data_IF_490355952395
#
_entry.id   IF_490355952395
#
_cell.length_a   1.000
_cell.length_b   1.000
_cell.length_c   1.000
_cell.angle_alpha   90.00
_cell.angle_beta   90.00
_cell.angle_gamma   90.00
#
_symmetry.space_group_name_H-M   'P 1'
#
loop_
_entity.id
_entity.type
_entity.pdbx_description
1 polymer ?
#
# COMPACT_ATOMS: atom_id res chain seq x y z
N UNK A 1 -4.20 3.64 -19.77
CA UNK A 1 -2.92 2.47 -19.23
C UNK A 1 -2.66 1.04 -20.07
N UNK A 2 -1.50 1.24 -20.82
CA UNK A 2 -1.19 0.11 -21.06
C UNK A 2 0.13 -0.69 -21.05
N UNK A 3 0.27 0.01 -19.93
CA UNK A 3 1.46 -1.04 -19.18
C UNK A 3 1.20 -1.21 -17.65
N UNK A 4 1.36 -2.24 -17.42
CA UNK A 4 1.60 -2.72 -15.74
C UNK A 4 2.62 -3.03 -15.42
N UNK A 5 3.18 -2.67 -14.27
CA UNK A 5 4.07 -3.16 -13.79
C UNK A 5 4.29 -3.91 -12.00
N UNK A 6 4.29 -5.23 -12.30
CA UNK A 6 4.20 -6.06 -10.74
C UNK A 6 5.40 -6.48 -10.16
N UNK A 7 5.57 -5.70 -8.93
CA UNK A 7 6.63 -5.76 -7.82
C UNK A 7 5.71 -6.30 -6.46
N UNK A 8 6.91 -7.05 -6.09
CA UNK A 8 6.55 -7.90 -5.24
C UNK A 8 7.48 -8.31 -3.81
N UNK A 9 7.26 -8.56 -2.72
CA UNK A 9 7.68 -9.87 -2.04
C UNK A 9 7.67 -11.37 -2.40
N UNK A 10 8.70 -11.90 -2.03
CA UNK A 10 8.30 -12.81 -2.08
C UNK A 10 7.40 -14.14 -1.32
N UNK A 11 6.73 -15.27 -2.39
CA UNK A 11 5.56 -15.57 -2.02
C UNK A 11 4.13 -14.74 -1.97
N UNK A 12 4.32 -13.53 -2.23
CA UNK A 12 2.91 -12.31 -1.94
C UNK A 12 2.08 -12.78 -3.36
N UNK A 13 2.40 -14.08 -3.99
CA UNK A 13 1.80 -13.96 -4.82
C UNK A 13 1.68 -13.08 -6.61
N UNK A 14 2.70 -12.36 -6.21
CA UNK A 14 2.93 -11.52 -7.73
C UNK A 14 3.47 -12.24 -8.88
N UNK A 15 4.03 -13.13 -9.41
CA UNK A 15 3.49 -14.09 -10.73
C UNK A 15 2.99 -14.43 -10.99
N UNK A 16 1.87 -15.17 -10.21
CA UNK A 16 0.57 -15.37 -10.45
C UNK A 16 -0.57 -14.21 -10.81
N UNK A 17 -0.61 -13.28 -9.90
CA UNK A 17 -1.45 -11.69 -10.34
C UNK A 17 -0.85 -11.48 -11.60
N UNK A 18 0.12 -11.30 -11.97
CA UNK A 18 0.56 -10.83 -13.32
C UNK A 18 0.30 -11.68 -14.39
N UNK A 19 0.85 -12.79 -14.63
CA UNK A 19 0.18 -13.99 -15.27
C UNK A 19 -1.30 -13.88 -15.77
N UNK A 20 -2.03 -14.05 -14.61
CA UNK A 20 -3.84 -13.75 -14.81
C UNK A 20 -3.92 -12.37 -15.05
N UNK A 21 -3.51 -11.31 -14.72
CA UNK A 21 -3.32 -10.20 -14.94
C UNK A 21 -3.43 -10.12 -16.88
N UNK A 22 -1.80 -10.37 -17.05
CA UNK A 22 -1.71 -10.78 -18.73
C UNK A 22 -2.63 -11.27 -19.81
N UNK A 23 -3.34 -12.84 -18.87
CA UNK A 23 -4.05 -13.85 -19.71
C UNK A 23 -5.66 -12.93 -19.59
N UNK A 24 -6.04 -12.28 -18.62
CA UNK A 24 -7.12 -11.07 -18.60
C UNK A 24 -6.83 -10.76 -19.66
N UNK A 25 -6.50 -9.58 -19.61
CA UNK A 25 -6.41 -8.47 -20.53
C UNK A 25 -5.99 -8.53 -22.58
N UNK A 26 -5.28 -9.54 -21.86
CA UNK A 26 -5.18 -10.51 -23.45
C UNK A 26 -3.51 -9.48 -24.30
N UNK A 27 -2.52 -9.40 -22.82
CA UNK A 27 -1.43 -8.48 -22.75
C UNK A 27 -0.39 -9.34 -23.01
N UNK A 28 1.02 -8.85 -23.69
CA UNK A 28 2.14 -9.58 -23.26
C UNK A 28 2.55 -9.44 -21.95
N UNK A 29 3.11 -10.52 -21.08
CA UNK A 29 3.60 -10.95 -20.02
C UNK A 29 5.28 -11.11 -19.94
N UNK A 30 5.92 -10.08 -19.53
CA UNK A 30 7.35 -9.66 -19.68
C UNK A 30 8.05 -9.88 -17.72
N UNK A 31 8.61 -11.16 -17.80
CA UNK A 31 8.88 -11.23 -16.40
C UNK A 31 10.59 -11.55 -16.12
N UNK A 32 11.36 -11.95 -15.39
CA UNK A 32 12.50 -11.49 -15.33
C UNK A 32 13.29 -12.34 -16.14
N UNK A 33 13.09 -13.26 -16.44
CA UNK A 33 13.79 -14.35 -17.57
C UNK A 33 13.78 -13.85 -18.70
N UNK A 34 12.55 -13.55 -19.30
CA UNK A 34 11.87 -12.61 -20.21
C UNK A 34 13.15 -11.01 -20.37
N UNK A 35 12.51 -10.85 -19.51
CA UNK A 35 13.88 -9.35 -19.62
C UNK A 35 15.22 -9.60 -19.82
N UNK A 36 15.66 -10.32 -19.08
CA UNK A 36 17.43 -10.99 -18.70
C UNK A 36 17.42 -11.24 -20.41
N UNK A 37 16.63 -11.98 -21.14
CA UNK A 37 16.37 -12.68 -22.41
C UNK A 37 17.08 -11.38 -23.54
N UNK A 38 15.75 -10.61 -23.03
CA UNK A 38 15.82 -9.06 -24.14
C UNK A 38 17.49 -8.18 -23.71
N UNK A 39 18.05 -7.61 -22.46
CA UNK A 39 18.85 -7.60 -22.28
C UNK A 39 20.14 -7.84 -23.00
N UNK A 40 19.82 -9.45 -22.63
CA UNK A 40 21.28 -10.02 -23.41
C UNK A 40 21.62 -9.90 -25.04
N UNK A 41 20.35 -9.48 -25.41
CA UNK A 41 20.87 -9.06 -27.27
C UNK A 41 21.72 -7.66 -27.09
N UNK A 42 21.85 -7.39 -26.06
CA UNK A 42 23.30 -6.07 -25.79
C UNK A 42 23.93 -6.25 -25.46
N UNK A 43 24.56 -7.48 -25.56
CA UNK A 43 26.02 -7.83 -25.10
C UNK A 43 27.00 -7.83 -23.84
N UNK A 44 25.18 -8.33 -22.80
CA UNK A 44 25.61 -8.55 -21.43
C UNK A 44 25.82 -9.64 -21.14
N UNK A 45 27.30 -10.46 -20.87
CA UNK A 45 27.29 -11.57 -20.80
C UNK A 45 26.52 -12.59 -19.71
N UNK A 46 26.44 -13.75 -19.87
CA UNK A 46 25.24 -14.31 -18.91
C UNK A 46 26.23 -14.57 -17.47
N UNK A 47 27.66 -14.94 -17.43
CA UNK A 47 28.28 -15.10 -16.28
C UNK A 47 28.39 -13.92 -15.91
N UNK A 48 28.42 -12.66 -16.14
CA UNK A 48 28.08 -11.06 -15.27
C UNK A 48 26.58 -11.24 -14.93
N UNK A 49 25.36 -11.44 -15.48
CA UNK A 49 24.28 -11.77 -14.58
C UNK A 49 24.29 -12.50 -14.11
N UNK A 50 24.95 -13.69 -13.11
CA UNK A 50 24.77 -14.68 -12.45
C UNK A 50 25.68 -14.06 -11.22
N UNK A 51 26.63 -13.24 -11.48
CA UNK A 51 27.21 -12.85 -10.55
C UNK A 51 26.67 -11.49 -9.80
N UNK A 52 25.52 -10.73 -10.21
CA UNK A 52 25.31 -9.70 -9.79
C UNK A 52 23.80 -10.02 -9.20
N UNK A 53 23.69 -11.15 -9.60
CA UNK A 53 22.31 -11.99 -8.50
C UNK A 53 22.92 -12.60 -7.39
N UNK A 54 23.82 -13.42 -7.27
CA UNK A 54 24.34 -13.97 -5.85
C UNK A 54 25.56 -13.09 -5.18
N UNK A 55 26.24 -12.75 -5.73
CA UNK A 55 27.56 -11.85 -5.07
C UNK A 55 27.31 -10.33 -4.55
N UNK A 56 27.49 -9.82 -3.66
CA UNK A 56 27.70 -8.55 -3.25
C UNK A 56 28.78 -8.06 -4.04
N UNK A 57 28.82 -6.55 -4.90
CA UNK A 57 29.40 -6.42 -5.55
C UNK A 57 30.69 -5.77 -4.67
N UNK A 58 31.56 -6.39 -5.14
CA UNK A 58 33.00 -6.00 -4.54
C UNK A 58 33.34 -4.28 -4.90
N UNK A 59 34.34 -4.05 -4.22
CA UNK A 59 34.76 -2.47 -3.45
C UNK A 59 35.35 -2.35 -5.05
N UNK A 60 36.06 -3.06 -5.92
CA UNK A 60 36.63 -3.43 -6.88
C UNK A 60 35.94 -3.37 -8.19
N UNK A 61 34.49 -3.55 -8.18
CA UNK A 61 33.91 -3.06 -9.42
C UNK A 61 33.52 -1.77 -9.45
N UNK A 62 33.61 -1.12 -8.09
CA UNK A 62 33.33 0.14 -8.44
C UNK A 62 34.26 1.58 -9.13
N UNK A 63 35.31 1.18 -9.47
CA UNK A 63 36.27 1.50 -10.10
C UNK A 63 36.76 1.50 -11.51
N UNK A 64 35.99 0.65 -11.55
CA UNK A 64 35.92 0.14 -13.67
C UNK A 64 35.68 1.60 -14.04
N UNK A 65 35.71 1.75 -15.37
CA UNK A 65 35.32 2.82 -16.12
C UNK A 65 34.00 2.82 -16.78
N UNK A 66 33.54 1.54 -17.15
CA UNK A 66 31.92 0.89 -17.49
C UNK A 66 32.35 -0.45 -16.81
N UNK A 67 31.22 -0.60 -15.46
CA UNK A 67 31.08 -1.86 -14.95
C UNK A 67 30.20 -2.65 -15.58
N UNK A 68 30.33 -4.17 -15.72
CA UNK A 68 29.31 -4.82 -16.37
C UNK A 68 27.83 -4.77 -15.37
N UNK A 69 27.58 -3.88 -14.58
CA UNK A 69 26.46 -4.00 -13.37
C UNK A 69 25.59 -2.35 -14.29
N UNK A 70 26.46 -1.37 -14.54
CA UNK A 70 25.78 -0.62 -15.38
C UNK A 70 25.53 -0.78 -17.00
N UNK A 71 26.17 -1.74 -17.39
CA UNK A 71 25.97 -1.88 -18.77
C UNK A 71 24.93 -3.11 -18.99
N UNK A 72 24.23 -3.50 -17.85
CA UNK A 72 23.50 -4.79 -17.65
C UNK A 72 22.05 -3.68 -17.29
N UNK A 73 22.61 -2.52 -16.16
CA UNK A 73 20.83 -1.97 -16.27
C UNK A 73 20.36 -0.85 -17.64
N UNK A 74 21.59 -0.73 -18.26
CA UNK A 74 21.40 0.26 -19.11
C UNK A 74 20.50 -0.80 -20.16
N UNK A 75 21.05 -1.73 -20.71
CA UNK A 75 20.28 -2.97 -21.22
C UNK A 75 18.59 -3.16 -20.80
N UNK A 76 18.66 -3.76 -19.35
CA UNK A 76 17.51 -3.77 -19.12
C UNK A 76 16.26 -2.75 -19.04
N UNK A 77 16.98 -1.88 -18.42
CA UNK A 77 16.38 -0.33 -18.93
C UNK A 77 15.62 -0.17 -20.50
N UNK A 78 16.64 0.04 -21.67
CA UNK A 78 16.19 -0.47 -22.86
C UNK A 78 15.00 -1.21 -23.19
N UNK A 79 15.37 -2.48 -22.88
CA UNK A 79 14.68 -3.71 -22.90
C UNK A 79 12.96 -3.26 -21.88
N UNK A 80 13.20 -2.87 -20.79
CA UNK A 80 11.84 -2.31 -20.57
C UNK A 80 11.10 -1.35 -20.82
N UNK A 81 11.95 -0.05 -21.51
CA UNK A 81 11.31 0.75 -22.00
C UNK A 81 10.95 0.31 -23.73
N UNK A 82 11.81 -0.27 -24.19
CA UNK A 82 11.30 -1.39 -25.17
C UNK A 82 9.52 -1.57 -25.45
N UNK A 83 9.44 -2.59 -24.11
CA UNK A 83 8.78 -3.02 -24.16
C UNK A 83 7.48 -2.63 -23.95
N UNK A 84 7.65 -1.34 -23.34
CA UNK A 84 6.67 0.07 -22.45
C UNK A 84 6.00 0.54 -24.03
N UNK A 85 6.84 0.57 -24.54
CA UNK A 85 6.90 1.49 -26.26
C UNK A 85 5.65 1.17 -27.09
N UNK A 86 5.48 -0.43 -26.95
CA UNK A 86 5.05 -1.06 -27.92
C UNK A 86 3.38 -1.18 -27.55
N UNK A 87 3.05 -1.03 -25.79
CA UNK A 87 2.14 -1.16 -25.09
C UNK A 87 1.63 -2.71 -24.89
N UNK A 88 0.65 -2.85 -24.28
CA UNK A 88 -0.46 -3.77 -23.77
C UNK A 88 0.34 -4.88 -23.30
N UNK A 89 1.19 -4.53 -21.72
CA UNK A 89 2.41 -5.59 -21.63
C UNK A 89 2.31 -5.10 -20.28
N UNK A 90 2.48 -6.48 -19.18
CA UNK A 90 2.76 -6.84 -18.20
C UNK A 90 4.21 -6.93 -17.49
N UNK A 91 4.97 -6.40 -16.83
CA UNK A 91 6.20 -6.44 -16.68
C UNK A 91 6.53 -6.57 -15.10
N UNK A 92 7.43 -7.55 -14.68
CA UNK A 92 7.21 -8.44 -13.08
C UNK A 92 8.80 -8.63 -12.82
N UNK A 93 9.14 -7.63 -11.87
CA UNK A 93 10.28 -7.55 -11.09
C UNK A 93 11.23 -6.68 -11.34
N UNK A 94 12.57 -7.23 -11.09
CA UNK A 94 14.21 -6.50 -11.55
C UNK A 94 14.08 -4.30 -11.61
N UNK A 95 13.09 -4.37 -10.88
CA UNK A 95 12.81 -2.91 -10.45
C UNK A 95 11.92 -1.87 -11.79
N UNK A 96 11.36 -2.58 -12.38
CA UNK A 96 10.53 -2.36 -13.66
C UNK A 96 9.54 -1.26 -13.39
N UNK A 97 9.32 -0.80 -12.21
CA UNK A 97 8.32 0.37 -11.78
C UNK A 97 9.68 1.39 -11.81
N UNK A 98 10.96 1.27 -11.27
CA UNK A 98 11.98 2.39 -11.23
C UNK A 98 12.65 2.49 -12.63
N UNK A 99 12.79 1.62 -13.68
CA UNK A 99 13.48 1.38 -14.87
C UNK A 99 12.10 2.19 -15.73
N UNK A 100 10.67 2.45 -15.67
CA UNK A 100 10.07 3.09 -16.25
C UNK A 100 9.82 4.44 -15.92
N UNK A 101 10.02 5.48 -14.40
CA UNK A 101 9.88 6.16 -13.90
C UNK A 101 8.69 6.48 -13.75
N UNK A 102 8.38 7.64 -14.12
CA UNK A 102 6.68 8.43 -14.13
C UNK A 102 6.17 8.28 -15.46
N UNK A 103 6.16 6.83 -16.40
CA UNK A 103 5.56 6.91 -17.24
C UNK A 103 3.97 7.05 -17.21
N UNK A 104 3.80 8.21 -17.47
CA UNK A 104 1.91 8.57 -17.23
C UNK A 104 0.60 7.47 -17.57
N UNK A 105 1.25 6.42 -18.52
CA UNK A 105 0.13 5.25 -18.98
C UNK A 105 0.66 3.99 -18.52
N UNK A 106 1.81 4.18 -17.57
CA UNK A 106 2.03 2.54 -16.88
C UNK A 106 1.46 2.92 -14.83
N UNK A 107 0.75 1.41 -15.25
CA UNK A 107 -0.04 1.14 -13.55
C UNK A 107 1.17 0.39 -13.12
N UNK A 108 1.58 0.63 -11.45
CA UNK A 108 2.55 0.01 -10.96
C UNK A 108 1.56 -0.50 -9.52
N UNK A 109 1.45 -1.64 -9.84
CA UNK A 109 1.47 -2.58 -8.40
C UNK A 109 2.49 -3.41 -7.84
N UNK A 110 2.10 -3.02 -6.30
CA UNK A 110 2.86 -3.47 -5.37
C UNK A 110 2.13 -4.55 -4.61
N UNK A 111 2.71 -6.07 -4.40
CA UNK A 111 2.18 -7.14 -3.61
C UNK A 111 2.80 -7.56 -2.66
N UNK A 112 2.35 -7.28 -1.21
CA UNK A 112 3.15 -7.43 0.22
C UNK A 112 1.96 -8.27 0.40
N UNK A 113 2.94 -9.49 1.79
CA UNK A 113 1.97 -9.98 2.59
C UNK A 113 3.03 -10.18 3.94
N UNK A 114 2.08 -10.50 4.92
CA UNK A 114 2.62 -10.78 6.37
C UNK A 114 3.81 -12.23 6.24
N UNK A 115 4.63 -12.29 6.93
CA UNK A 115 6.14 -13.01 6.21
C UNK A 115 5.32 -14.65 6.70
N UNK A 116 4.58 -14.75 7.90
CA UNK A 116 4.24 -16.14 8.29
C UNK A 116 2.77 -16.75 7.52
N UNK A 117 2.17 -15.78 6.59
CA UNK A 117 1.52 -16.09 5.58
C UNK A 117 1.94 -16.62 4.34
N UNK A 118 3.24 -16.25 4.02
CA UNK A 118 4.04 -16.13 2.72
C UNK A 118 4.89 -17.56 3.10
N UNK A 119 5.37 -17.64 4.22
CA UNK A 119 5.96 -19.22 4.30
C UNK A 119 5.09 -20.00 4.61
N UNK A 120 3.86 -20.19 5.02
CA UNK A 120 2.59 -21.29 4.84
C UNK A 120 2.18 -21.19 3.15
N UNK A 121 1.86 -20.52 2.76
CA UNK A 121 2.27 -20.54 1.15
C UNK A 121 2.77 -20.95 0.28
N UNK A 122 3.98 -20.46 0.33
CA UNK A 122 5.37 -21.16 -0.29
C UNK A 122 5.62 -22.71 0.20
N UNK A 123 5.58 -23.38 2.07
CA UNK A 123 5.64 -24.64 1.96
C UNK A 123 4.61 -25.30 1.75
N UNK A 124 2.87 -24.76 0.98
CA UNK A 124 1.97 -25.57 0.64
C UNK A 124 2.41 -26.06 -0.79
N UNK A 125 2.62 -24.61 -1.70
CA UNK A 125 3.18 -24.89 -2.85
C UNK A 125 3.98 -25.43 -3.59
N UNK A 126 4.93 -25.70 -2.91
CA UNK A 126 6.51 -25.96 -3.12
C UNK A 126 6.71 -27.55 -2.22
N UNK A 127 5.83 -27.49 -1.56
CA UNK A 127 6.07 -29.37 -0.71
C UNK A 127 7.26 -29.05 0.07
N UNK A 128 7.79 -28.07 0.34
CA UNK A 128 8.20 -27.45 1.70
C UNK A 128 8.40 -27.31 2.83
N UNK A 129 9.44 -27.89 3.84
CA UNK A 129 9.30 -27.42 5.73
C UNK A 129 8.75 -25.61 5.82
N UNK A 130 8.17 -25.82 6.99
CA UNK A 130 8.29 -24.21 6.85
C UNK A 130 9.38 -23.38 7.10
N UNK A 131 10.14 -24.39 7.92
CA UNK A 131 11.73 -23.91 8.03
C UNK A 131 12.47 -23.74 6.57
N UNK A 132 12.21 -24.40 5.72
CA UNK A 132 12.47 -24.30 4.78
C UNK A 132 12.32 -23.03 3.81
N UNK A 133 10.51 -22.77 3.70
CA UNK A 133 9.77 -21.88 3.64
C UNK A 133 10.44 -20.53 4.00
N UNK A 134 10.64 -20.42 4.90
CA UNK A 134 11.17 -19.27 5.68
C UNK A 134 12.73 -18.80 4.68
N UNK A 135 13.60 -19.82 5.90
CA UNK A 135 14.69 -19.75 4.95
C UNK A 135 15.24 -19.13 3.46
N UNK A 136 14.08 -19.45 2.47
CA UNK A 136 13.34 -19.23 1.17
C UNK A 136 13.33 -17.82 1.11
N UNK A 137 12.26 -17.94 1.70
CA UNK A 137 11.58 -16.10 1.73
C UNK A 137 12.36 -15.38 2.15
N UNK A 138 13.29 -15.46 3.15
CA UNK A 138 14.16 -14.66 4.08
C UNK A 138 15.56 -13.90 2.91
N UNK A 139 15.78 -15.01 2.20
CA UNK A 139 16.95 -15.06 0.98
C UNK A 139 16.96 -14.23 0.29
N UNK A 140 15.27 -14.36 -0.83
CA UNK A 140 15.14 -13.93 -1.76
C UNK A 140 15.02 -12.57 -1.94
N UNK A 141 14.18 -12.34 -0.60
CA UNK A 141 13.45 -10.80 0.04
C UNK A 141 15.04 -10.10 0.22
N UNK A 142 16.04 -10.47 0.48
CA UNK A 142 17.13 -9.38 0.98
C UNK A 142 17.85 -9.55 -0.18
N UNK A 143 17.91 -10.53 -1.17
CA UNK A 143 18.14 -10.39 -2.30
C UNK A 143 18.05 -9.19 -3.60
N UNK A 144 16.50 -8.94 -3.39
CA UNK A 144 15.89 -8.10 -3.54
C UNK A 144 16.20 -6.76 -3.21
N UNK A 145 16.05 -6.65 -1.85
CA UNK A 145 16.29 -5.34 -1.09
C UNK A 145 17.49 -4.51 -1.62
N UNK A 146 18.89 -5.87 -1.58
CA UNK A 146 20.05 -5.28 -1.83
C UNK A 146 19.99 -5.01 -3.23
N UNK A 147 19.63 -5.37 -4.17
CA UNK A 147 19.54 -5.07 -5.57
C UNK A 147 18.76 -3.56 -5.75
N UNK A 148 17.53 -3.85 -4.84
CA UNK A 148 16.72 -2.31 -4.92
C UNK A 148 17.56 -0.59 -4.22
N UNK A 149 17.93 -1.12 -3.23
CA UNK A 149 18.93 0.21 -2.45
C UNK A 149 19.94 0.18 -3.04
N UNK A 150 20.95 -0.93 -3.97
CA UNK A 150 21.86 -0.19 -4.84
C UNK A 150 21.52 0.35 -5.93
N UNK A 151 20.81 -0.13 -7.04
CA UNK A 151 20.37 0.66 -7.64
C UNK A 151 19.36 1.55 -8.02
N UNK A 152 18.63 1.76 -6.93
CA UNK A 152 17.21 2.82 -6.70
C UNK A 152 17.27 3.43 -5.64
N UNK A 153 18.47 3.14 -4.73
CA UNK A 153 18.39 3.90 -3.01
C UNK A 153 17.30 3.27 -2.16
N UNK A 154 17.27 3.53 -1.54
CA UNK A 154 16.63 2.93 0.14
C UNK A 154 14.92 3.22 -0.27
N UNK A 155 14.78 4.45 -0.72
CA UNK A 155 12.80 4.80 -1.46
C UNK A 155 12.57 4.03 -2.10
N UNK A 156 13.28 2.94 -2.87
CA UNK A 156 12.58 2.15 -3.94
C UNK A 156 11.44 1.46 -3.90
N UNK A 157 11.19 0.98 -2.59
CA UNK A 157 9.90 0.09 -2.41
C UNK A 157 8.99 0.93 -1.42
N UNK A 158 8.83 1.92 -1.31
CA UNK A 158 7.92 2.88 -0.01
C UNK A 158 6.59 3.16 -0.92
N UNK A 159 5.56 3.28 -0.27
CA UNK A 159 4.40 2.89 -0.76
C UNK A 159 4.05 3.79 -2.27
N UNK A 160 4.14 5.19 -1.65
CA UNK A 160 3.98 6.72 -2.77
C UNK A 160 4.81 6.23 -3.99
N UNK A 161 5.77 4.97 -4.13
CA UNK A 161 6.74 4.88 -5.56
C UNK A 161 5.17 4.09 -6.32
N UNK A 162 4.10 3.03 -5.94
CA UNK A 162 3.39 2.38 -6.48
C UNK A 162 2.21 3.28 -7.10
N UNK A 163 1.33 2.99 -7.46
CA UNK A 163 -0.40 3.22 -7.45
C UNK A 163 -0.96 2.99 -6.49
N UNK A 164 -1.10 1.27 -6.50
CA UNK A 164 -1.78 0.62 -5.75
C UNK A 164 -0.58 -0.29 -5.10
N UNK A 165 -0.47 -0.12 -3.54
CA UNK A 165 -0.24 -1.33 -2.94
C UNK A 165 -1.02 -2.47 -2.14
N UNK A 166 -1.15 -4.02 -2.35
CA UNK A 166 -2.29 -4.64 -2.06
C UNK A 166 -1.16 -5.53 -1.40
N UNK A 167 -1.94 -5.90 0.37
CA UNK A 167 -2.05 -7.12 1.20
C UNK A 167 -2.54 -8.11 0.81
N UNK A 168 -1.64 -8.83 -0.02
CA UNK A 168 -2.60 -10.57 -0.17
C UNK A 168 -2.56 -11.30 1.05
N UNK A 169 -2.09 -11.03 2.00
CA UNK A 169 -2.75 -11.90 3.23
C UNK A 169 -3.90 -11.25 3.63
N UNK A 170 -4.53 -10.14 2.86
CA UNK A 170 -5.70 -9.45 3.39
C UNK A 170 -6.93 -9.80 2.01
N UNK A 171 -6.18 -9.82 0.85
CA UNK A 171 -6.73 -9.24 -0.71
C UNK A 171 -6.46 -10.82 -1.07
N UNK A 172 -7.71 -11.52 -1.33
CA UNK A 172 -7.36 -12.35 -2.09
C UNK A 172 -7.23 -12.31 -3.67
N UNK A 173 -6.01 -13.33 -4.14
CA UNK A 173 -5.43 -12.50 -5.31
C UNK A 173 -6.35 -12.64 -6.89
N UNK A 174 -7.52 -13.35 -6.50
CA UNK A 174 -8.40 -13.26 -8.00
C UNK A 174 -9.21 -11.67 -7.68
N UNK A 175 -9.52 -10.85 -6.35
CA UNK A 175 -9.78 -9.47 -6.32
C UNK A 175 -8.91 -8.42 -6.66
N UNK A 176 -7.68 -9.12 -7.07
CA UNK A 176 -6.15 -8.02 -6.78
C UNK A 176 -6.37 -7.93 -9.02
N UNK A 177 -6.66 -9.19 -9.28
CA UNK A 177 -6.60 -9.47 -10.74
C UNK A 177 -8.07 -8.90 -11.44
N UNK A 178 -8.84 -8.92 -10.87
CA UNK A 178 -10.73 -8.14 -11.23
C UNK A 178 -10.36 -6.51 -10.76
N UNK A 179 -9.91 -6.39 -9.36
CA UNK A 179 -10.18 -4.62 -9.50
C UNK A 179 -9.22 -3.68 -10.80
N UNK A 180 -8.06 -4.48 -10.38
CA UNK A 180 -6.62 -4.08 -11.91
C UNK A 180 -7.25 -3.95 -13.06
N UNK A 181 -7.86 -5.01 -13.09
CA UNK A 181 -8.40 -5.64 -14.89
C UNK A 181 -9.58 -4.09 -15.28
N UNK A 182 -10.87 -4.54 -14.28
CA UNK A 182 -11.63 -3.20 -14.10
C UNK A 182 -11.26 -1.83 -14.04
N UNK A 183 -9.73 -1.40 -13.67
CA UNK A 183 -9.25 0.03 -13.56
C UNK A 183 -9.05 0.04 -14.90
N UNK A 184 -8.18 -0.59 -15.63
CA UNK A 184 -7.17 -0.76 -16.92
C UNK A 184 -7.84 -0.58 -17.83
N UNK A 185 -9.38 -1.59 -18.11
CA UNK A 185 -10.67 -1.24 -19.21
C UNK A 185 -11.20 0.22 -19.01
N UNK A 186 -11.04 0.76 -17.77
CA UNK A 186 -11.52 2.00 -17.99
C UNK A 186 -13.25 1.72 -17.16
N UNK A 187 -13.76 0.20 -17.16
CA UNK A 187 -15.17 -0.56 -17.13
C UNK A 187 -15.60 0.26 -15.12
N UNK A 188 -14.86 0.99 -14.55
CA UNK A 188 -14.83 1.24 -12.78
C UNK A 188 -16.13 2.41 -12.92
N UNK A 189 -17.10 1.49 -12.22
CA UNK A 189 -18.34 1.70 -12.13
C UNK A 189 -19.85 1.55 -13.42
N UNK A 190 -19.48 0.93 -13.94
CA UNK A 190 -20.13 0.04 -15.49
C UNK A 190 -20.52 -0.93 -14.92
N UNK A 191 -19.84 -2.15 -13.78
CA UNK A 191 -20.18 -3.04 -12.97
C UNK A 191 -21.77 -2.41 -12.14
N UNK A 192 -22.89 -3.09 -11.86
CA UNK A 192 -23.71 -2.75 -10.96
C UNK A 192 -23.21 -3.09 -9.80
N UNK A 193 -23.00 -1.96 -9.44
CA UNK A 193 -23.06 -2.11 -7.63
C UNK A 193 -23.83 -2.73 -6.50
N UNK A 194 -23.89 -4.15 -6.41
CA UNK A 194 -24.12 -4.88 -5.60
C UNK A 194 -24.01 -4.65 -4.02
N UNK A 195 -24.79 -3.42 -4.42
CA UNK A 195 -24.62 -2.65 -3.11
C UNK A 195 -25.35 -3.95 -1.76
N UNK A 196 -24.75 -4.37 -1.01
CA UNK A 196 -25.21 -5.84 -0.22
C UNK A 196 -26.90 -5.52 0.40
N UNK A 197 -27.94 -5.76 0.22
CA UNK A 197 -28.70 -5.63 0.95
C UNK A 197 -28.80 -5.23 2.28
N UNK A 198 -29.63 -4.60 3.01
CA UNK A 198 -29.67 -4.15 4.54
C UNK A 198 -30.12 -5.19 5.02
N UNK A 199 -29.24 -5.76 5.93
CA UNK A 199 -29.75 -7.02 6.59
C UNK A 199 -28.70 -7.68 7.17
N UNK A 200 -27.45 -7.64 6.64
CA UNK A 200 -26.05 -8.28 6.65
C UNK A 200 -25.39 -7.45 7.84
N UNK A 201 -24.39 -7.90 8.40
CA UNK A 201 -23.35 -6.82 9.36
C UNK A 201 -22.58 -5.95 8.77
N UNK A 202 -23.09 -4.54 9.09
CA UNK A 202 -22.88 -3.49 8.12
C UNK A 202 -21.34 -2.96 7.98
N UNK A 203 -21.42 -2.50 6.72
CA UNK A 203 -19.96 -2.40 5.99
C UNK A 203 -19.17 -1.27 6.79
N UNK A 204 -18.18 -1.34 6.53
CA UNK A 204 -17.21 -0.39 7.75
C UNK A 204 -15.82 -0.80 7.09
N UNK A 205 -15.51 0.83 6.28
CA UNK A 205 -14.54 1.03 5.63
C UNK A 205 -13.51 1.92 6.96
N UNK A 206 -12.01 1.65 7.12
CA UNK A 206 -11.57 2.83 7.71
C UNK A 206 -10.28 3.11 6.83
N UNK A 207 -9.98 4.65 7.14
CA UNK A 207 -9.72 5.28 6.10
C UNK A 207 -8.22 5.86 6.50
N UNK A 208 -6.87 5.67 6.51
CA UNK A 208 -5.67 6.11 7.35
C UNK A 208 -4.94 7.01 6.12
N UNK A 209 -4.58 8.42 5.94
CA UNK A 209 -4.27 9.03 5.10
C UNK A 209 -2.89 9.91 5.61
N UNK A 210 -2.22 10.14 4.86
CA UNK A 210 -0.71 11.25 4.88
C UNK A 210 -1.31 12.65 4.59
N UNK A 211 -0.80 13.86 5.91
CA UNK A 211 -1.29 14.88 5.30
C UNK A 211 -1.15 15.63 4.02
N UNK A 212 -2.25 15.74 3.18
CA UNK A 212 -1.96 16.18 1.35
C UNK A 212 -2.05 14.66 1.01
N UNK A 213 -2.71 13.62 1.24
CA UNK A 213 -2.53 12.76 0.51
C UNK A 213 -4.32 12.55 -0.03
N UNK A 214 -4.93 13.11 0.27
CA UNK A 214 -6.32 13.30 -0.19
C UNK A 214 -6.36 14.96 0.44
N UNK A 215 -8.01 15.09 -0.62
CA UNK A 215 -8.14 16.49 -0.02
C UNK A 215 -9.53 16.12 0.47
N UNK A 216 -10.38 17.25 0.94
CA UNK A 216 -11.23 17.13 2.34
C UNK A 216 -12.46 16.70 1.42
N UNK A 217 -12.71 16.54 0.20
CA UNK A 217 -13.58 15.46 -0.43
C UNK A 217 -13.46 14.89 -0.71
N UNK A 218 -12.27 14.00 -0.45
CA UNK A 218 -12.19 12.76 -0.69
C UNK A 218 -12.65 11.38 -0.24
N UNK A 219 -12.87 11.59 1.10
CA UNK A 219 -13.90 10.93 2.35
C UNK A 219 -14.97 10.61 1.58
N UNK A 220 -15.73 12.22 2.04
CA UNK A 220 -16.88 12.64 1.44
C UNK A 220 -17.62 11.68 0.20
N UNK A 221 -16.38 11.63 -1.16
CA UNK A 221 -17.18 11.51 -2.22
C UNK A 221 -17.26 9.58 -2.02
N UNK A 222 -15.91 9.21 -1.62
CA UNK A 222 -15.55 7.78 -1.39
C UNK A 222 -17.10 7.12 -0.41
N UNK A 223 -17.64 8.11 0.70
CA UNK A 223 -18.53 7.58 1.60
C UNK A 223 -19.94 7.55 0.46
N UNK A 224 -20.36 8.88 -0.06
CA UNK A 224 -21.40 9.24 -1.05
C UNK A 224 -21.48 7.66 -1.91
N UNK A 225 -20.37 7.27 -2.34
CA UNK A 225 -20.30 6.39 -3.35
C UNK A 225 -20.66 4.34 -3.22
N UNK A 226 -20.22 4.79 -1.63
CA UNK A 226 -20.53 3.21 -1.01
C UNK A 226 -21.69 3.27 -0.11
N UNK A 227 -22.03 4.70 -0.07
CA UNK A 227 -23.36 4.64 1.01
C UNK A 227 -23.26 4.67 2.23
N UNK A 228 -22.24 4.72 2.45
CA UNK A 228 -21.28 5.05 3.96
C UNK A 228 -22.00 6.37 4.49
N UNK A 229 -22.05 6.36 6.02
CA UNK A 229 -21.81 7.38 6.94
C UNK A 229 -20.08 7.50 6.88
N UNK A 230 -19.89 9.35 6.91
CA UNK A 230 -18.63 9.91 7.30
C UNK A 230 -18.79 9.84 8.68
N UNK A 231 -17.47 9.80 9.59
CA UNK A 231 -16.97 9.54 10.64
C UNK A 231 -15.84 10.53 10.94
N UNK A 232 -15.55 11.43 10.76
CA UNK A 232 -13.95 12.21 10.62
C UNK A 232 -13.31 12.08 12.02
N UNK A 233 -12.04 12.98 12.15
CA UNK A 233 -11.87 13.23 13.28
C UNK A 233 -12.61 13.90 14.75
N UNK A 234 -12.89 14.83 13.96
CA UNK A 234 -13.87 15.92 14.84
C UNK A 234 -15.10 15.20 15.41
N UNK A 235 -15.75 14.36 14.71
CA UNK A 235 -16.96 13.62 15.22
C UNK A 235 -16.35 12.48 16.11
N UNK A 236 -15.69 11.74 15.59
CA UNK A 236 -15.14 10.93 16.76
C UNK A 236 -14.49 11.84 17.98
N UNK A 237 -13.98 12.58 18.36
CA UNK A 237 -13.59 13.24 19.21
C UNK A 237 -14.57 13.80 20.20
N UNK A 238 -15.27 13.96 18.94
CA UNK A 238 -17.25 14.56 20.24
C UNK A 238 -17.66 13.92 20.60
N UNK A 239 -17.14 12.12 20.30
CA UNK A 239 -18.37 11.53 21.00
C UNK A 239 -17.55 10.38 22.17
N UNK A 240 -16.31 10.50 21.82
CA UNK A 240 -15.32 10.49 23.22
C UNK A 240 -15.31 11.01 23.86
N UNK A 241 -15.69 12.14 24.38
CA UNK A 241 -16.45 13.35 25.23
C UNK A 241 -17.30 13.04 25.96
N UNK A 242 -18.37 12.09 25.16
CA UNK A 242 -19.78 11.68 25.64
C UNK A 242 -19.58 9.99 26.28
N UNK A 243 -17.99 9.68 26.13
CA UNK A 243 -17.96 8.82 26.81
C UNK A 243 -16.81 9.11 28.06
N UNK A 244 -17.26 10.50 28.76
CA UNK A 244 -16.17 10.81 29.71
C UNK A 244 -15.04 11.20 29.52
N UNK A 245 -14.27 11.56 28.32
CA UNK A 245 -12.64 11.70 28.24
C UNK A 245 -13.58 13.55 27.81
N UNK A 246 -12.80 14.18 29.01
CA UNK A 246 -13.09 16.09 28.60
C UNK A 246 -12.32 16.27 27.30
N UNK A 247 -12.95 17.42 27.07
CA UNK A 247 -12.12 18.24 25.06
C UNK A 247 -10.35 18.79 26.03
N UNK A 248 -10.64 19.10 27.62
CA UNK A 248 -8.99 19.65 28.13
C UNK A 248 -8.19 18.31 28.13
N UNK A 249 -8.69 17.18 28.00
CA UNK A 249 -8.15 16.09 28.01
C UNK A 249 -7.40 15.43 26.65
N UNK A 250 -8.80 15.64 26.07
CA UNK A 250 -8.71 15.63 24.33
C UNK A 250 -7.02 16.32 24.05
N UNK A 251 -7.25 17.85 24.30
CA UNK A 251 -6.20 18.99 24.05
C UNK A 251 -4.95 18.08 24.19
N UNK A 252 -4.65 17.54 25.30
CA UNK A 252 -3.44 17.33 26.23
C UNK A 252 -3.02 16.44 25.42
N UNK A 253 -3.67 15.23 24.95
CA UNK A 253 -3.29 13.80 24.30
C UNK A 253 -2.75 14.84 22.72
N UNK A 254 -3.09 15.20 22.10
CA UNK A 254 -2.54 15.67 21.47
C UNK A 254 -1.72 16.47 21.60
N UNK A 255 -1.40 17.29 22.43
CA UNK A 255 -0.24 18.12 22.43
C UNK A 255 1.33 17.48 23.29
N UNK A 256 0.99 16.57 24.44
CA UNK A 256 2.14 16.58 24.28
C UNK A 256 2.23 14.95 24.43
N UNK A 257 3.11 14.31 23.97
CA UNK A 257 3.45 12.69 23.82
C UNK A 257 3.65 12.20 24.99
N UNK A 258 2.57 11.09 25.20
CA UNK A 258 2.93 10.42 26.49
C UNK A 258 4.37 10.02 26.76
N UNK A 259 4.85 9.95 28.23
CA UNK A 259 5.93 8.76 28.41
C UNK A 259 5.67 7.75 28.78
N UNK A 260 6.36 6.72 28.47
CA UNK A 260 6.06 5.07 28.42
C UNK A 260 5.32 5.01 29.38
N UNK A 261 5.66 5.61 30.77
CA UNK A 261 5.18 5.24 31.86
C UNK A 261 3.53 5.89 32.47
N UNK A 262 3.28 7.31 31.53
CA UNK A 262 2.38 7.87 31.52
C UNK A 262 0.91 7.05 30.80
N UNK A 263 1.28 6.32 29.79
CA UNK A 263 0.27 5.34 28.54
C UNK A 263 -0.09 4.13 29.34
N UNK A 264 0.78 3.41 30.12
CA UNK A 264 0.07 2.06 30.84
C UNK A 264 -0.30 2.28 32.48
N UNK A 265 -0.42 3.76 32.91
CA UNK A 265 -0.73 3.37 34.04
C UNK A 265 -2.43 3.83 34.20
N UNK A 266 -2.86 2.64 34.53
CA UNK A 266 -4.32 2.61 34.82
C UNK A 266 -4.75 3.69 35.34
N UNK A 267 -6.38 3.71 34.63
CA UNK A 267 -7.02 5.27 35.06
C UNK A 267 -6.33 6.04 34.64
N UNK A 268 -5.51 6.33 33.92
CA UNK A 268 -4.54 7.69 33.74
C UNK A 268 -5.77 8.05 32.24
N UNK A 269 -5.22 9.32 31.77
CA UNK A 269 -6.25 9.59 31.01
C UNK A 269 -5.90 9.63 29.58
N UNK A 270 -4.42 8.80 29.08
CA UNK A 270 -4.23 8.33 28.04
C UNK A 270 -5.11 6.91 27.93
N UNK A 271 -5.04 6.23 28.42
CA UNK A 271 -5.38 4.69 28.71
C UNK A 271 -7.33 5.17 28.88
N UNK A 272 -7.69 6.07 29.57
CA UNK A 272 -9.52 6.00 29.18
C UNK A 272 -9.68 6.51 28.02
N UNK A 273 -9.06 7.61 27.57
CA UNK A 273 -9.04 8.35 25.89
C UNK A 273 -9.16 7.00 25.14
N UNK A 274 -7.25 6.30 24.97
CA UNK A 274 -7.53 4.74 24.08
C UNK A 274 -8.67 3.87 24.29
N UNK A 275 -9.13 3.50 25.59
CA UNK A 275 -10.28 2.76 25.78
C UNK A 275 -11.81 3.05 25.08
N UNK A 276 -12.04 4.20 25.46
CA UNK A 276 -13.02 5.03 25.10
C UNK A 276 -13.01 5.20 23.11
N UNK A 277 -12.08 5.34 22.74
CA UNK A 277 -11.67 5.51 20.97
C UNK A 277 -12.21 3.96 20.91
N UNK A 278 -11.26 3.23 21.22
CA UNK A 278 -11.99 1.48 20.93
C UNK A 278 -13.07 1.33 20.95
N UNK A 279 -13.99 1.90 22.33
CA UNK A 279 -14.88 1.26 22.54
C UNK A 279 -16.13 1.93 21.37
N UNK A 280 -16.11 3.56 20.75
CA UNK A 280 -16.63 4.09 20.02
C UNK A 280 -16.02 3.45 18.88
N UNK A 281 -15.05 3.01 18.33
CA UNK A 281 -14.88 1.85 16.76
C UNK A 281 -15.92 0.64 16.81
N UNK A 282 -15.67 0.02 18.21
CA UNK A 282 -16.80 -1.37 17.70
C UNK A 282 -18.31 -1.19 17.71
N UNK A 283 -18.64 0.34 18.72
CA UNK A 283 -19.73 0.72 18.58
C UNK A 283 -20.77 1.21 16.81
N UNK A 284 -19.57 1.96 16.48
CA UNK A 284 -19.66 2.51 14.82
C UNK A 284 -19.59 1.23 13.92
N UNK A 285 -18.62 0.31 14.20
CA UNK A 285 -18.88 -1.34 13.69
C UNK A 285 -20.23 -1.60 13.56
N UNK A 286 -20.32 -1.71 14.33
CA UNK A 286 -21.64 -2.65 15.28
C UNK A 286 -22.71 -2.29 14.23
N UNK A 287 -22.91 -0.48 14.29
CA UNK A 287 -24.12 -0.12 13.70
C UNK A 287 -23.90 0.04 12.16
N UNK A 288 -22.97 -0.40 11.87
CA UNK A 288 -22.50 -0.45 9.95
C UNK A 288 -22.32 0.71 9.14
N UNK A 289 -22.21 0.04 7.91
CA UNK A 289 -22.51 1.67 6.85
C UNK A 289 -21.52 2.67 7.12
N UNK A 290 -20.18 2.41 7.42
CA UNK A 290 -19.40 3.28 8.53
C UNK A 290 -18.22 3.62 7.86
N UNK A 291 -17.81 5.09 7.57
CA UNK A 291 -16.44 5.26 6.86
C UNK A 291 -15.73 6.14 7.88
N UNK A 292 -14.76 5.76 8.57
CA UNK A 292 -13.85 5.71 9.54
C UNK A 292 -12.57 6.93 9.36
N UNK A 293 -12.25 8.11 9.62
CA UNK A 293 -11.23 8.46 9.28
C UNK A 293 -9.61 8.99 9.93
N UNK A 294 -8.98 8.18 10.25
CA UNK A 294 -8.01 8.40 10.96
C UNK A 294 -8.56 7.26 12.33
N UNK A 295 -7.13 8.10 13.35
CA UNK A 295 -7.73 7.36 15.34
C UNK A 295 -7.86 6.16 15.17
N UNK A 296 -6.42 5.71 14.42
CA UNK A 296 -6.44 4.14 14.74
C UNK A 296 -7.64 2.99 14.36
N UNK A 297 -8.60 3.47 13.29
CA UNK A 297 -9.53 2.58 13.44
C UNK A 297 -8.99 1.53 12.35
N UNK A 298 -8.09 0.91 12.14
CA UNK A 298 -7.44 -0.20 10.98
C UNK A 298 -7.16 -1.21 12.09
N UNK A 299 -6.70 -0.58 13.53
CA UNK A 299 -6.07 -1.46 14.39
C UNK A 299 -7.35 -1.76 15.53
N UNK A 300 -8.53 -0.67 15.66
CA UNK A 300 -9.23 -1.14 16.50
C UNK A 300 -10.01 -2.54 16.19
N UNK A 301 -10.61 -2.17 15.17
CA UNK A 301 -11.24 -3.10 13.66
C UNK A 301 -10.59 -4.13 12.85
N UNK A 302 -9.20 -4.58 13.31
CA UNK A 302 -7.93 -5.31 12.81
C UNK A 302 -8.81 -6.52 12.49
N UNK A 303 -9.55 -7.26 13.26
CA UNK A 303 -10.04 -8.57 13.10
C UNK A 303 -11.70 -9.03 12.92
N UNK A 304 -12.09 -7.64 12.77
CA UNK A 304 -13.76 -7.38 12.40
C UNK A 304 -13.39 -7.63 10.96
N UNK A 305 -14.27 -8.81 10.58
CA UNK A 305 -13.83 -9.10 9.13
C UNK A 305 -15.55 -8.87 8.05
N UNK A 306 -16.18 -7.46 8.37
CA UNK A 306 -16.63 -6.52 8.18
C UNK A 306 -15.62 -5.56 7.75
N UNK A 307 -14.67 -5.17 8.06
CA UNK A 307 -14.17 -3.98 8.08
C UNK A 307 -12.57 -3.91 7.24
N UNK A 308 -12.88 -3.35 6.32
CA UNK A 308 -12.19 -2.90 5.08
C UNK A 308 -10.95 -1.80 5.70
N UNK A 309 -9.73 -1.44 4.98
CA UNK A 309 -8.51 -0.87 5.91
C UNK A 309 -7.97 -0.73 4.95
N UNK A 310 -8.24 0.95 4.29
CA UNK A 310 -7.44 1.70 3.43
C UNK A 310 -6.54 2.54 3.63
N UNK A 311 -5.49 2.91 3.39
CA UNK A 311 -4.24 3.52 3.44
C UNK A 311 -4.26 4.74 2.25
N UNK A 312 -4.27 5.66 2.25
CA UNK A 312 -3.68 7.33 1.20
C UNK A 312 -2.44 7.67 1.61
N UNK A 313 -1.54 7.34 0.14
CA UNK A 313 -0.34 8.09 0.11
C UNK A 313 -0.16 8.94 -0.90
N UNK A 314 1.05 10.06 -1.24
CA UNK A 314 1.11 10.42 -2.26
C UNK A 314 2.76 11.10 -2.08
N UNK A 315 3.63 11.28 -3.03
CA UNK A 315 4.78 12.15 -3.31
C UNK A 315 4.71 12.93 -2.63
N UNK A 316 6.16 13.41 -1.81
CA UNK A 316 6.12 14.77 -1.18
C UNK A 316 5.70 16.39 -1.95
N UNK A 317 6.32 16.11 -2.88
CA UNK A 317 5.91 17.16 -3.16
C UNK A 317 4.37 17.41 -3.73
N UNK A 318 3.68 16.20 -3.99
CA UNK A 318 2.14 16.10 -4.64
C UNK A 318 1.43 16.96 -3.13
N UNK A 319 1.81 16.15 -1.67
CA UNK A 319 1.75 16.65 -0.65
C UNK A 319 1.53 17.88 -0.46
N UNK A 320 2.88 18.25 -0.48
CA UNK A 320 3.29 19.63 -0.25
C UNK A 320 2.76 21.09 -0.92
N UNK A 321 2.30 20.57 -2.31
CA UNK A 321 1.21 21.54 -3.14
C UNK A 321 -0.11 21.64 -2.80
N UNK A 322 -0.47 20.07 -2.31
CA UNK A 322 -2.26 20.33 -1.68
C UNK A 322 -1.93 21.28 -0.65
N UNK A 323 -0.83 20.67 0.68
CA UNK A 323 -1.20 21.70 1.86
C UNK A 323 -1.00 22.87 1.81
N UNK A 324 -0.23 23.86 0.65
CA UNK A 324 -0.30 24.84 0.48
C UNK A 324 -1.26 25.45 0.10
N UNK A 325 -1.90 24.81 -1.20
CA UNK A 325 -3.30 25.04 -1.51
C UNK A 325 -4.54 25.54 -0.86
N UNK A 326 -4.72 24.42 0.01
CA UNK A 326 -5.90 24.40 0.85
C UNK A 326 -5.71 24.67 2.18
N UNK A 327 -4.21 25.23 2.97
CA UNK A 327 -4.05 25.75 3.94
C UNK A 327 -3.68 27.17 3.71
N UNK A 328 -3.23 27.81 2.43
CA UNK A 328 -3.01 29.10 2.30
C UNK A 328 -1.51 29.53 2.53
N UNK A 329 -0.85 27.98 2.81
CA UNK A 329 0.75 28.07 3.69
C UNK A 329 1.34 28.25 2.57
N UNK A 330 3.11 28.95 3.04
CA UNK A 330 4.32 28.95 1.89
C UNK A 330 4.88 27.48 2.08
N UNK A 331 5.97 26.75 1.88
CA UNK A 331 6.47 25.88 1.22
C UNK A 331 7.06 25.29 2.38
N UNK A 332 7.97 25.78 2.86
CA UNK A 332 8.50 26.30 4.28
C UNK A 332 7.31 25.88 5.14
N UNK A 333 6.72 26.34 5.53
CA UNK A 333 5.74 26.15 6.72
C UNK A 333 4.77 24.91 6.23
N UNK A 334 4.43 24.53 4.98
CA UNK A 334 3.70 23.41 4.13
C UNK A 334 4.57 22.13 4.71
N UNK A 335 6.21 21.74 4.62
CA UNK A 335 6.69 21.09 4.88
C UNK A 335 6.61 20.26 6.06
N UNK A 336 7.04 21.81 6.79
CA UNK A 336 7.03 21.47 8.77
C UNK A 336 5.45 21.12 9.07
N UNK A 337 4.90 21.10 8.24
CA UNK A 337 3.29 20.62 8.93
C UNK A 337 3.48 19.34 8.93
N UNK A 338 3.26 19.08 7.52
CA UNK A 338 3.42 17.44 6.73
C UNK A 338 4.31 16.68 8.30
N UNK A 339 5.27 17.50 7.85
CA UNK A 339 6.59 16.10 9.03
C UNK A 339 5.90 16.21 10.47
N UNK A 340 5.69 16.99 11.34
CA UNK A 340 4.72 17.50 12.61
C UNK A 340 3.52 16.30 12.51
N UNK A 341 3.06 16.73 11.34
CA UNK A 341 1.81 15.53 11.20
C UNK A 341 1.58 14.02 11.05
N UNK A 342 2.78 13.80 10.32
CA UNK A 342 3.01 12.30 10.37
C UNK A 342 4.04 11.73 10.86
N UNK A 343 4.84 12.23 12.23
CA UNK A 343 5.72 12.10 13.21
C UNK A 343 4.41 11.97 14.38
N UNK A 344 3.40 12.68 14.39
CA UNK A 344 2.19 12.49 15.60
C UNK A 344 1.72 11.12 15.08
N UNK A 345 1.23 11.13 14.07
CA UNK A 345 0.64 9.67 13.17
C UNK A 345 1.47 8.24 13.83
N UNK A 346 2.92 8.37 13.79
CA UNK A 346 3.90 7.72 13.63
C UNK A 346 3.70 6.93 14.74
N UNK A 347 4.01 7.73 15.79
CA UNK A 347 4.02 7.72 17.72
C UNK A 347 2.88 7.53 17.75
N UNK A 348 1.50 7.99 17.66
CA UNK A 348 0.09 7.12 17.90
C UNK A 348 -0.15 5.91 17.39
N UNK A 349 1.00 5.38 16.48
CA UNK A 349 0.72 4.19 16.36
C UNK A 349 1.84 3.08 16.91
N UNK A 350 3.13 4.18 17.04
CA UNK A 350 4.30 3.09 18.22
C UNK A 350 3.61 2.81 19.49
N UNK A 351 3.18 3.97 20.26
CA UNK A 351 2.52 4.04 21.52
C UNK A 351 1.71 3.32 21.83
N UNK A 352 0.29 3.44 20.73
CA UNK A 352 -0.75 2.57 21.21
C UNK A 352 -0.75 1.43 21.25
N UNK A 353 -0.28 1.39 19.74
CA UNK A 353 -0.51 -0.50 19.34
C UNK A 353 0.81 -1.39 19.04
N UNK A 354 1.98 -0.63 19.25
CA UNK A 354 3.23 -1.41 18.70
C UNK A 354 3.30 -1.69 17.43
N UNK A 355 3.12 -0.65 16.82
CA UNK A 355 2.98 -1.01 15.39
C UNK A 355 3.61 -0.31 14.52
N UNK A 356 3.93 -0.27 13.36
CA UNK A 356 4.29 1.10 12.40
C UNK A 356 3.13 1.26 11.53
N UNK A 357 2.44 2.33 11.80
CA UNK A 357 1.51 3.60 10.86
C UNK A 357 2.50 3.14 9.24
N UNK A 358 3.21 3.22 8.72
CA UNK A 358 3.59 3.35 7.30
C UNK A 358 3.95 1.72 6.80
N UNK A 359 3.34 1.17 7.54
CA UNK A 359 3.80 -0.35 6.81
C UNK A 359 2.15 -0.63 6.23
N UNK A 360 2.07 -0.83 5.09
CA UNK A 360 1.02 -1.39 4.35
C UNK A 360 0.62 -2.62 4.75
N UNK A 361 1.14 -3.29 5.74
CA UNK A 361 0.53 -4.90 6.18
C UNK A 361 -0.41 -4.24 7.07
N UNK A 362 -0.81 -3.22 7.43
CA UNK A 362 -1.66 -2.95 8.45
C UNK A 362 -2.92 -2.72 7.46
N UNK A 363 -3.18 -2.24 6.16
CA UNK A 363 -3.99 -2.16 5.58
C UNK A 363 -4.03 -3.28 4.42
N UNK A 364 -4.95 -3.32 4.22
CA UNK A 364 -5.75 -4.34 3.34
C UNK A 364 -4.99 -3.50 1.78
N UNK A 365 -5.60 -2.47 1.69
CA UNK A 365 -4.97 -1.75 0.38
C UNK A 365 -4.14 -0.05 1.06
N UNK A 366 -3.16 0.00 -0.09
CA UNK A 366 -2.23 1.44 -0.05
C UNK A 366 -2.80 2.21 -1.07
N UNK A 367 -3.28 3.18 -1.52
CA UNK A 367 -3.76 3.69 -2.57
C UNK A 367 -2.85 5.05 -3.10
N UNK A 368 -2.15 5.91 -4.12
CA UNK A 368 -1.34 6.88 -3.86
C UNK A 368 -2.27 7.97 -4.96
N UNK A 369 -2.94 8.82 -4.14
CA UNK A 369 -3.60 9.07 -4.79
C UNK A 369 -3.35 10.45 -5.87
N UNK A 370 -1.84 10.56 -5.76
CA UNK A 370 -1.24 11.95 -6.27
C UNK A 370 -0.89 11.36 -7.78
N UNK A 371 -0.72 9.67 -8.02
CA UNK A 371 -0.49 9.23 -9.29
C UNK A 371 -2.02 9.05 -9.82
N UNK A 372 -2.66 8.36 -9.31
CA UNK A 372 -4.43 7.74 -9.59
C UNK A 372 -4.99 9.23 -9.63
N UNK A 373 -5.29 10.25 -8.64
CA UNK A 373 -5.87 11.38 -9.21
C UNK A 373 -7.40 10.95 -8.69
N UNK A 374 -8.39 11.31 -9.19
CA UNK A 374 -9.67 10.89 -9.11
C UNK A 374 -10.02 9.88 -9.48
N UNK A 375 -9.67 8.45 -10.22
CA UNK A 375 -10.01 7.18 -10.09
C UNK A 375 -9.39 6.54 -8.91
N UNK A 376 -8.81 7.22 -8.07
CA UNK A 376 -8.58 6.93 -6.49
C UNK A 376 -9.58 6.47 -5.75
N UNK A 377 -10.69 7.16 -6.11
CA UNK A 377 -11.94 7.02 -5.22
C UNK A 377 -12.52 5.94 -5.71
N UNK A 378 -12.79 5.53 -7.00
CA UNK A 378 -13.19 4.79 -7.82
C UNK A 378 -12.75 3.34 -8.07
N UNK A 379 -11.00 3.21 -7.45
CA UNK A 379 -10.92 1.99 -7.24
C UNK A 379 -11.02 1.63 -5.77
N UNK A 380 -11.00 2.35 -4.82
CA UNK A 380 -11.62 1.92 -3.69
C UNK A 380 -12.83 1.60 -3.52
N UNK A 381 -13.87 2.28 -4.03
CA UNK A 381 -15.40 1.65 -3.85
C UNK A 381 -15.28 0.44 -4.60
N UNK A 382 -14.18 0.21 -5.81
CA UNK A 382 -14.56 -1.06 -6.64
C UNK A 382 -14.14 -2.02 -5.19
N UNK A 383 -12.81 -1.99 -4.66
CA UNK A 383 -12.21 -2.71 -3.75
C UNK A 383 -12.96 -3.09 -2.76
N UNK A 384 -13.14 -2.23 -1.72
CA UNK A 384 -13.94 -1.95 -0.97
C UNK A 384 -15.20 -3.25 -1.34
N UNK A 385 -16.54 -2.31 -1.94
CA UNK A 385 -17.80 -3.38 -2.84
C UNK A 385 -16.88 -4.89 -2.90
N UNK A 386 -16.01 -5.35 -3.68
CA UNK A 386 -15.73 -6.70 -3.76
C UNK A 386 -15.33 -7.63 -2.48
N UNK A 387 -14.94 -6.89 -1.78
CA UNK A 387 -14.31 -7.37 -0.41
C UNK A 387 -15.72 -7.61 0.26
N UNK A 388 -16.68 -7.02 0.26
CA UNK A 388 -18.03 -6.77 1.10
C UNK A 388 -18.81 -7.91 0.52
N UNK A 389 -18.82 -7.72 -1.14
CA UNK A 389 -19.47 -9.26 -1.54
C UNK A 389 -19.13 -10.51 -1.29
N UNK A 390 -17.45 -10.65 -0.92
CA UNK A 390 -17.51 -12.29 -0.53
C UNK A 390 -17.90 -11.96 1.17
N UNK A 391 -17.43 -11.04 2.16
CA UNK A 391 -17.09 -10.96 3.43
C UNK A 391 -19.02 -11.66 4.15
N UNK A 392 -19.91 -10.47 3.35
CA UNK A 392 -21.17 -10.99 3.51
C UNK A 392 -21.64 -12.13 2.86
N UNK A 393 -21.33 -13.00 1.75
CA UNK A 393 -22.19 -13.91 1.72
C UNK A 393 -21.67 -15.57 1.92
N UNK A 394 -20.39 -15.50 3.05
CA UNK A 394 -19.94 -16.73 3.55
C UNK A 394 -20.51 -16.67 4.96
#
# INVERSE_FOLDING_TARGET
MDVITVSREYGAGGGEVARRLAEALGWELLDRELLHQAAAVEHVPDADLERLDEKALGLADRFRLHPPHQRYMHGLTAAARQAAARGNVVLVGRGTRQLLGDLPDAFHLRLVAPRDWRVRRMAGREGWSEAQALARCLEVDRTRERFNRYFFGAAATRPEKYDLVVNTGRVPLDEVVACVTELVRGEMGQGQETVPQRGQRGRVLTLSRELGAGDTGFAPTLAARLGLRVQDRELLEQQAVRLGVSEAELAQVDEQPAGIFQRFRPGGLHHRYFEALGQLMKELAARGDVLTVGRGGSRFLRDDPAAFHARLVAAPDVRVRRVMEHRWLRNGPARQLIAQSDEQRRRFYADYFGADWASPLEYHVTVNTGRLGPAAVDLLALAAGRFWGRSLSA
#
